data_IF_275710674402
#
_entry.id   IF_275710674402
#
_cell.length_a   1.000
_cell.length_b   1.000
_cell.length_c   1.000
_cell.angle_alpha   90.00
_cell.angle_beta   90.00
_cell.angle_gamma   90.00
#
_symmetry.space_group_name_H-M   'P 1'
#
loop_
_entity.id
_entity.type
_entity.pdbx_description
1 polymer ?
#
# COMPACT_ATOMS: atom_id res chain seq x y z
N UNK A 1 -18.20 10.35 -24.98
CA UNK A 1 -16.55 10.66 -25.00
C UNK A 1 -16.48 11.79 -25.12
N UNK A 2 -16.31 13.09 -24.34
CA UNK A 2 -15.65 13.98 -24.11
C UNK A 2 -14.56 14.34 -24.24
N UNK A 3 -13.81 14.53 -25.42
CA UNK A 3 -12.26 15.01 -26.18
C UNK A 3 -11.86 15.83 -25.54
N UNK A 4 -10.56 15.31 -25.04
CA UNK A 4 -9.23 15.87 -24.11
C UNK A 4 -8.91 17.35 -23.80
N UNK A 5 -9.65 17.96 -25.39
CA UNK A 5 -9.66 20.09 -25.30
C UNK A 5 -10.34 20.52 -24.10
N UNK A 6 -11.59 20.22 -23.41
CA UNK A 6 -12.58 21.08 -22.88
C UNK A 6 -11.60 20.81 -21.11
N UNK A 7 -10.50 20.13 -21.21
CA UNK A 7 -10.09 20.24 -19.77
C UNK A 7 -8.72 21.03 -19.33
N UNK A 8 -7.95 21.42 -20.72
CA UNK A 8 -7.08 22.84 -20.61
C UNK A 8 -7.25 23.54 -20.26
N UNK A 9 -8.15 24.29 -19.77
CA UNK A 9 -8.96 25.66 -19.96
C UNK A 9 -9.08 26.10 -18.94
N UNK A 10 -8.65 25.36 -17.07
CA UNK A 10 -9.05 25.59 -16.16
C UNK A 10 -7.66 26.99 -15.59
N UNK A 11 -7.85 27.74 -15.70
CA UNK A 11 -6.73 28.90 -15.24
C UNK A 11 -6.84 28.77 -13.61
N UNK A 12 -5.19 28.77 -13.37
CA UNK A 12 -4.86 28.90 -12.25
C UNK A 12 -3.75 27.71 -11.69
N UNK A 13 -3.94 26.49 -12.51
CA UNK A 13 -2.44 25.31 -11.78
C UNK A 13 -1.46 25.31 -12.22
N UNK A 14 -0.72 25.35 -11.88
CA UNK A 14 0.99 25.97 -12.19
C UNK A 14 1.56 24.72 -13.50
N UNK A 15 2.27 25.36 -14.48
CA UNK A 15 2.63 24.32 -15.41
C UNK A 15 3.49 23.15 -14.99
N UNK A 16 4.15 23.06 -14.18
CA UNK A 16 4.54 21.87 -13.16
C UNK A 16 3.58 21.05 -13.04
N UNK A 17 2.64 21.06 -12.72
CA UNK A 17 1.40 20.02 -12.49
C UNK A 17 0.93 19.00 -13.31
N UNK A 18 0.75 19.69 -14.91
CA UNK A 18 0.67 19.29 -16.18
C UNK A 18 1.73 18.21 -16.93
N UNK A 19 1.19 16.97 -15.86
CA UNK A 19 1.36 15.50 -16.34
C UNK A 19 2.49 15.38 -17.00
N UNK A 20 3.17 14.17 -16.26
CA UNK A 20 4.38 13.31 -16.37
C UNK A 20 3.24 12.61 -16.95
N UNK A 21 3.01 12.99 -18.08
CA UNK A 21 2.15 11.45 -19.01
C UNK A 21 2.92 10.07 -19.53
N UNK A 22 3.18 9.12 -19.10
CA UNK A 22 3.22 7.73 -19.40
C UNK A 22 3.28 7.93 -20.72
N UNK A 23 4.33 7.31 -21.16
CA UNK A 23 4.03 7.25 -22.78
C UNK A 23 3.48 5.79 -22.79
N UNK A 24 3.38 5.15 -24.19
CA UNK A 24 2.44 4.03 -24.64
C UNK A 24 3.51 2.88 -24.31
N UNK A 25 5.04 2.67 -24.36
CA UNK A 25 6.02 1.70 -23.84
C UNK A 25 6.49 1.64 -22.55
N UNK A 26 6.14 3.06 -21.39
CA UNK A 26 6.09 3.40 -20.33
C UNK A 26 4.73 2.26 -19.66
N UNK A 27 3.66 2.45 -20.50
CA UNK A 27 2.60 1.87 -20.08
C UNK A 27 2.44 0.16 -20.35
N UNK A 28 3.12 -0.22 -21.38
CA UNK A 28 3.60 -1.44 -21.45
C UNK A 28 4.65 -2.42 -20.49
N UNK A 29 5.54 -1.31 -20.55
CA UNK A 29 6.36 -1.99 -19.09
C UNK A 29 5.72 -2.03 -17.92
N UNK A 30 4.82 -0.82 -17.45
CA UNK A 30 4.44 -0.96 -16.00
C UNK A 30 3.41 -1.88 -16.19
N UNK A 31 2.79 -2.87 -17.23
CA UNK A 31 1.79 -3.45 -17.29
C UNK A 31 3.02 -5.02 -16.94
N UNK A 32 3.82 -5.17 -17.37
CA UNK A 32 4.40 -6.39 -17.17
C UNK A 32 5.26 -6.15 -15.90
N UNK A 33 5.37 -5.48 -15.52
CA UNK A 33 6.00 -5.21 -14.05
C UNK A 33 4.83 -5.48 -12.99
N UNK A 34 3.70 -5.04 -13.45
CA UNK A 34 2.19 -5.65 -12.06
C UNK A 34 2.58 -7.06 -12.76
N UNK A 35 2.51 -7.52 -14.03
CA UNK A 35 1.75 -9.09 -13.67
C UNK A 35 3.04 -10.04 -13.53
N UNK A 36 4.04 -9.64 -13.69
CA UNK A 36 5.44 -9.74 -12.78
C UNK A 36 5.15 -10.05 -11.41
N UNK A 37 5.38 -9.29 -10.62
CA UNK A 37 4.62 -8.97 -9.21
C UNK A 37 3.57 -9.36 -8.73
N UNK A 38 2.69 -9.45 -9.26
CA UNK A 38 1.33 -9.91 -9.23
C UNK A 38 1.54 -11.64 -9.15
N UNK A 39 1.85 -12.28 -9.91
CA UNK A 39 2.45 -13.42 -10.13
C UNK A 39 3.52 -14.36 -8.77
N UNK A 40 4.23 -13.28 -8.24
CA UNK A 40 5.07 -13.64 -7.40
C UNK A 40 4.28 -13.61 -5.15
N UNK A 41 3.37 -13.18 -5.39
CA UNK A 41 2.70 -13.41 -4.16
C UNK A 41 1.14 -14.63 -4.03
N UNK A 42 1.83 -15.27 -3.84
CA UNK A 42 0.69 -16.88 -3.83
C UNK A 42 0.51 -17.13 -2.36
N UNK A 43 1.43 -16.91 -0.93
CA UNK A 43 1.70 -16.82 0.29
C UNK A 43 2.29 -17.71 0.61
N UNK A 44 3.35 -16.66 1.43
CA UNK A 44 4.94 -17.02 1.88
C UNK A 44 3.91 -18.37 3.33
N UNK A 45 4.27 -19.54 3.47
CA UNK A 45 4.19 -20.37 4.45
C UNK A 45 4.07 -19.65 6.09
N UNK A 46 3.96 -20.35 6.73
CA UNK A 46 3.63 -19.50 8.36
C UNK A 46 5.15 -19.19 8.56
N UNK A 47 5.27 -18.48 9.55
CA UNK A 47 6.78 -18.42 10.15
C UNK A 47 7.47 -19.69 10.36
N UNK A 48 7.93 -20.07 9.93
CA UNK A 48 9.16 -21.70 10.25
C UNK A 48 9.05 -21.38 11.93
N UNK A 49 8.43 -22.60 12.63
CA UNK A 49 8.62 -23.27 13.98
C UNK A 49 9.58 -23.46 13.85
N UNK A 50 11.00 -22.92 13.68
CA UNK A 50 12.45 -23.41 13.57
C UNK A 50 12.90 -22.95 15.46
N UNK A 51 12.73 -23.93 16.12
CA UNK A 51 13.61 -23.69 17.51
C UNK A 51 14.29 -22.81 17.83
N UNK A 52 14.23 -21.53 18.67
CA UNK A 52 14.68 -20.58 18.93
C UNK A 52 16.18 -20.65 19.36
N UNK A 53 17.61 -20.75 18.70
CA UNK A 53 18.47 -21.03 19.41
C UNK A 53 18.52 -19.38 20.20
N UNK A 54 18.67 -19.38 21.20
CA UNK A 54 18.89 -18.21 22.44
C UNK A 54 19.64 -17.27 21.94
N UNK A 55 18.99 -15.71 21.71
CA UNK A 55 19.50 -14.47 21.21
C UNK A 55 18.34 -13.76 20.70
N UNK A 56 17.10 -14.23 20.12
CA UNK A 56 16.39 -12.59 19.61
C UNK A 56 14.84 -13.43 18.78
N UNK A 57 13.98 -13.46 19.93
CA UNK A 57 12.55 -13.98 19.03
C UNK A 57 12.03 -12.93 18.30
N UNK A 58 11.50 -13.49 17.23
CA UNK A 58 11.26 -12.39 16.21
C UNK A 58 9.68 -11.99 16.56
N UNK A 59 9.61 -10.96 16.55
CA UNK A 59 8.57 -10.14 17.01
C UNK A 59 7.41 -10.34 15.57
N UNK A 60 6.18 -10.44 15.83
CA UNK A 60 5.25 -10.89 14.77
C UNK A 60 4.16 -10.37 15.15
N UNK A 61 3.40 -9.48 13.81
CA UNK A 61 2.34 -8.81 13.98
C UNK A 61 1.75 -8.88 12.78
N UNK A 62 0.33 -9.15 12.64
CA UNK A 62 -0.50 -9.32 11.54
C UNK A 62 -1.92 -8.41 10.76
N UNK A 63 -2.10 -7.88 9.81
CA UNK A 63 -3.07 -7.21 9.44
C UNK A 63 -3.49 -7.74 8.23
N UNK A 64 -4.95 -7.54 8.18
CA UNK A 64 -5.72 -7.96 7.67
C UNK A 64 -7.19 -7.32 6.79
N UNK A 65 -7.32 -7.26 6.19
CA UNK A 65 -8.01 -5.94 5.19
C UNK A 65 -8.88 -6.44 4.33
N UNK A 66 -10.40 -5.62 3.85
CA UNK A 66 -10.92 -5.92 2.36
C UNK A 66 -11.16 -5.15 2.04
N UNK A 67 -11.04 -5.04 0.11
CA UNK A 67 -11.97 -3.87 -0.79
C UNK A 67 -13.39 -5.00 -1.28
N UNK A 68 -14.08 -5.05 -0.95
CA UNK A 68 -15.61 -5.36 -1.31
C UNK A 68 -15.81 -4.77 -3.14
N UNK A 69 -15.35 -3.70 -3.11
CA UNK A 69 -15.37 -3.12 -4.40
C UNK A 69 -14.85 -3.87 -5.31
N UNK A 70 -13.34 -4.46 -4.83
CA UNK A 70 -13.05 -5.03 -6.27
C UNK A 70 -12.81 -6.63 -5.84
N UNK A 71 -13.61 -7.14 -4.91
CA UNK A 71 -13.05 -8.44 -3.66
C UNK A 71 -11.72 -8.43 -3.52
N UNK A 72 -10.72 -7.57 -2.95
CA UNK A 72 -9.74 -7.79 -3.06
C UNK A 72 -9.38 -8.18 -1.48
N UNK A 73 -8.69 -9.09 -0.98
CA UNK A 73 -8.18 -9.43 0.58
C UNK A 73 -7.23 -9.44 0.61
N UNK A 74 -6.12 -8.94 1.81
CA UNK A 74 -5.07 -8.27 2.03
C UNK A 74 -5.03 -8.66 3.31
N UNK A 75 -4.08 -10.04 3.66
CA UNK A 75 -3.61 -10.80 4.89
C UNK A 75 -2.20 -10.22 5.05
N UNK A 76 -1.29 -9.45 5.79
CA UNK A 76 -0.05 -9.38 5.72
C UNK A 76 0.04 -9.33 6.99
N UNK A 77 1.51 -10.61 7.45
CA UNK A 77 1.86 -10.50 8.18
C UNK A 77 3.86 -10.01 8.31
N UNK A 78 3.62 -8.71 9.44
CA UNK A 78 4.98 -8.18 9.46
C UNK A 78 5.91 -9.09 10.57
N UNK A 79 7.40 -9.31 10.12
CA UNK A 79 8.07 -9.89 10.66
C UNK A 79 9.16 -8.82 10.93
N UNK A 80 9.65 -8.76 12.31
CA UNK A 80 11.01 -7.93 12.58
C UNK A 80 11.62 -8.98 13.45
N UNK A 81 12.98 -8.89 13.09
CA UNK A 81 14.23 -9.52 13.78
C UNK A 81 15.45 -8.59 14.02
N UNK A 82 16.47 -8.78 14.54
CA UNK A 82 17.78 -8.14 14.77
C UNK A 82 17.60 -6.04 14.24
N UNK A 83 15.82 -5.82 14.34
CA UNK A 83 15.70 -4.61 14.10
C UNK A 83 15.65 -3.88 12.83
N UNK A 84 15.40 -5.27 12.08
CA UNK A 84 15.12 -5.45 10.32
C UNK A 84 13.37 -5.65 9.98
N UNK A 85 12.65 -5.36 9.40
CA UNK A 85 11.27 -5.80 8.88
C UNK A 85 11.44 -6.47 7.31
N UNK A 86 10.98 -7.68 7.90
CA UNK A 86 10.35 -7.80 6.29
C UNK A 86 8.70 -8.33 6.12
N UNK A 87 7.83 -7.58 5.10
CA UNK A 87 6.54 -8.61 4.90
C UNK A 87 6.16 -9.56 3.99
N UNK A 88 5.61 -10.22 4.46
CA UNK A 88 5.17 -11.55 4.11
C UNK A 88 3.41 -11.52 3.95
N UNK A 89 3.18 -12.54 3.16
CA UNK A 89 1.59 -12.47 3.50
C UNK A 89 0.62 -12.72 2.08
N UNK A 90 -0.42 -12.81 1.97
CA UNK A 90 -1.47 -13.04 0.72
C UNK A 90 -1.88 -11.62 0.31
N UNK A 91 -2.10 -11.23 -0.49
CA UNK A 91 -2.99 -10.57 -1.52
C UNK A 91 -3.75 -11.06 -2.46
N UNK A 92 -4.84 -11.28 -2.17
CA UNK A 92 -6.35 -12.36 -3.49
C UNK A 92 -7.12 -11.19 -3.80
N UNK A 93 -7.16 -10.93 -5.22
CA UNK A 93 -8.03 -9.97 -5.59
C UNK A 93 -7.04 -9.82 -6.95
N UNK A 94 -7.12 -8.41 -7.20
CA UNK A 94 -7.10 -8.06 -9.26
C UNK A 94 -5.68 -8.01 -9.12
N UNK A 95 -4.86 -8.29 -10.09
CA UNK A 95 -3.48 -7.79 -10.34
C UNK A 95 -3.13 -6.51 -9.66
N UNK A 96 -3.47 -5.98 -9.51
CA UNK A 96 -3.22 -4.35 -8.61
C UNK A 96 -2.57 -4.88 -7.40
N UNK A 97 -3.74 -5.09 -6.62
CA UNK A 97 -3.45 -5.22 -5.17
C UNK A 97 -2.49 -6.46 -4.94
N UNK A 98 -2.45 -7.60 -5.88
CA UNK A 98 -1.07 -8.39 -5.99
C UNK A 98 0.18 -7.77 -5.55
N UNK A 99 0.18 -7.05 -6.88
CA UNK A 99 1.65 -6.19 -7.26
C UNK A 99 1.83 -5.45 -6.29
N UNK A 100 0.58 -4.35 -5.97
CA UNK A 100 1.21 -3.30 -4.78
C UNK A 100 1.64 -3.83 -3.54
N UNK A 101 1.21 -5.62 -3.25
CA UNK A 101 1.87 -5.92 -1.93
C UNK A 101 3.15 -6.42 -2.02
N UNK A 102 2.89 -7.17 -3.24
CA UNK A 102 4.47 -7.29 -3.60
C UNK A 102 5.60 -6.49 -3.70
N UNK A 103 5.69 -5.51 -4.33
CA UNK A 103 6.44 -4.39 -4.37
C UNK A 103 6.55 -3.81 -3.67
N UNK A 104 5.73 -3.53 -2.51
CA UNK A 104 5.76 -3.12 -1.23
C UNK A 104 6.62 -3.75 -0.35
N UNK A 105 6.54 -5.04 -0.41
CA UNK A 105 7.52 -6.07 0.33
C UNK A 105 8.67 -6.19 -0.61
N UNK A 106 9.33 -5.85 -1.48
CA UNK A 106 10.57 -6.13 -1.69
C UNK A 106 10.92 -4.75 -1.41
N UNK A 107 10.25 -3.28 -1.09
CA UNK A 107 10.45 -2.12 -1.01
C UNK A 107 10.84 -2.15 0.54
N UNK A 108 10.32 -2.84 1.04
CA UNK A 108 10.40 -2.75 2.44
C UNK A 108 11.17 -3.64 3.69
N UNK A 109 11.72 -4.73 2.76
CA UNK A 109 12.75 -6.09 3.21
C UNK A 109 14.04 -4.93 3.76
N UNK A 110 14.52 -5.33 4.96
CA UNK A 110 15.90 -5.20 5.90
C UNK A 110 15.75 -4.36 6.25
N UNK A 111 14.74 -3.31 6.14
CA UNK A 111 14.89 -1.41 6.22
C UNK A 111 14.38 -1.87 7.99
N UNK A 112 14.55 -0.95 8.44
CA UNK A 112 13.90 -0.22 10.24
C UNK A 112 12.65 -0.58 10.23
N UNK A 113 12.25 -0.57 11.45
CA UNK A 113 10.85 -0.12 10.96
C UNK A 113 10.18 1.17 11.19
N UNK A 114 11.05 2.22 11.55
CA UNK A 114 10.50 3.76 11.37
C UNK A 114 10.51 4.10 9.90
N UNK A 115 11.28 3.70 9.02
CA UNK A 115 12.18 3.78 7.66
C UNK A 115 10.94 3.32 6.98
N UNK A 116 10.48 2.23 7.01
CA UNK A 116 9.59 1.29 6.79
C UNK A 116 8.20 1.70 6.86
N UNK A 117 8.03 2.47 7.81
CA UNK A 117 7.08 3.15 8.58
C UNK A 117 6.51 4.42 7.42
N UNK A 118 7.92 5.15 7.30
CA UNK A 118 7.91 6.75 6.49
C UNK A 118 7.59 6.25 5.25
N UNK A 119 8.52 5.44 4.63
CA UNK A 119 8.19 4.96 2.94
C UNK A 119 6.85 4.40 2.73
N UNK A 120 6.01 3.82 3.21
CA UNK A 120 4.84 2.91 3.56
C UNK A 120 3.80 4.26 3.39
N UNK A 121 3.99 5.27 4.47
CA UNK A 121 3.49 6.82 4.26
C UNK A 121 3.48 7.34 2.93
N UNK A 122 4.81 7.38 2.40
CA UNK A 122 5.37 8.20 1.43
C UNK A 122 4.11 7.62 0.00
N UNK A 123 4.49 6.46 0.05
CA UNK A 123 3.78 5.79 -0.78
C UNK A 123 2.21 6.01 -1.14
N UNK A 124 1.73 6.18 -0.35
CA UNK A 124 0.08 6.33 -0.12
C UNK A 124 -0.44 7.69 -0.18
N UNK A 125 0.64 8.85 0.34
CA UNK A 125 0.73 9.90 0.38
C UNK A 125 0.87 10.61 -1.51
N UNK A 126 1.82 9.47 -2.69
CA UNK A 126 2.38 9.85 -3.87
C UNK A 126 1.23 9.51 -4.71
N UNK A 127 0.38 8.25 -4.15
CA UNK A 127 -0.66 7.65 -4.83
C UNK A 127 -1.95 8.82 -4.67
N UNK A 128 -1.75 9.08 -3.09
CA UNK A 128 -3.49 10.31 -3.54
C UNK A 128 -3.39 11.21 -4.02
N UNK A 129 -1.71 12.18 -4.05
CA UNK A 129 -1.46 13.03 -5.04
C UNK A 129 -1.74 12.73 -6.57
N UNK A 130 -1.01 12.09 -6.82
CA UNK A 130 -0.97 11.24 -8.44
C UNK A 130 0.20 11.81 -8.42
N UNK A 131 1.19 11.62 -7.66
CA UNK A 131 2.91 12.21 -8.02
C UNK A 131 3.65 11.60 -7.88
N UNK A 132 4.85 11.48 -8.49
CA UNK A 132 6.04 10.02 -8.20
C UNK A 132 6.67 10.62 -6.77
N UNK A 133 7.60 9.98 -6.39
CA UNK A 133 8.27 9.73 -5.20
C UNK A 133 9.63 9.28 -6.01
N UNK A 134 10.36 9.99 -5.31
CA UNK A 134 12.36 9.75 -5.77
C UNK A 134 12.75 8.10 -4.57
N UNK A 135 11.43 7.58 -4.19
CA UNK A 135 11.83 6.12 -3.53
C UNK A 135 11.44 5.07 -4.06
N UNK A 136 12.33 4.33 -4.39
CA UNK A 136 12.12 2.47 -4.94
C UNK A 136 11.63 2.32 -6.65
N UNK A 137 12.14 2.60 -7.36
CA UNK A 137 12.12 2.65 -8.84
C UNK A 137 10.53 1.48 -8.91
N UNK A 138 10.93 0.36 -8.96
CA UNK A 138 9.34 -0.50 -9.44
C UNK A 138 7.93 -0.02 -8.54
N UNK A 139 8.18 0.00 -7.01
CA UNK A 139 6.76 0.64 -6.43
C UNK A 139 6.22 1.60 -6.32
N UNK A 140 6.90 2.90 -7.22
CA UNK A 140 6.86 4.24 -7.60
C UNK A 140 6.12 4.20 -8.67
N UNK A 141 6.69 3.40 -9.83
CA UNK A 141 5.60 3.29 -10.69
C UNK A 141 3.85 3.31 -10.25
N UNK A 142 3.61 2.73 -9.16
CA UNK A 142 2.17 2.51 -8.84
C UNK A 142 1.69 3.44 -8.30
N UNK A 143 2.22 4.61 -7.87
CA UNK A 143 2.11 5.85 -7.28
C UNK A 143 1.28 6.51 -8.44
N UNK A 144 2.36 6.43 -9.86
CA UNK A 144 1.79 7.58 -10.82
C UNK A 144 0.78 6.87 -12.15
N UNK A 145 0.48 5.69 -11.95
CA UNK A 145 0.04 4.56 -12.91
C UNK A 145 -1.62 5.46 -13.08
N UNK A 146 -2.18 5.47 -14.45
CA UNK A 146 -3.32 5.69 -14.66
C UNK A 146 -4.01 4.71 -14.68
N UNK A 147 -4.65 4.79 -13.26
CA UNK A 147 -5.98 3.83 -13.40
C UNK A 147 -7.05 4.71 -13.17
N UNK A 148 -8.51 4.26 -13.14
CA UNK A 148 -9.86 4.43 -12.86
C UNK A 148 -9.58 4.80 -11.44
N UNK A 149 -10.52 5.87 -10.93
CA UNK A 149 -10.42 6.17 -9.66
C UNK A 149 -11.19 5.03 -8.44
N UNK A 150 -11.93 4.12 -9.08
CA UNK A 150 -12.41 3.02 -8.47
C UNK A 150 -11.17 2.26 -8.13
N UNK A 151 -10.21 1.78 -8.93
CA UNK A 151 -9.00 0.68 -9.35
C UNK A 151 -7.83 1.58 -8.24
N UNK A 152 -7.69 2.53 -7.90
CA UNK A 152 -6.77 3.43 -7.06
C UNK A 152 -6.63 2.21 -5.27
N UNK A 153 -8.03 2.18 -5.17
CA UNK A 153 -7.84 1.57 -3.72
C UNK A 153 -7.81 0.01 -3.86
N UNK A 154 -7.72 -0.40 -4.93
CA UNK A 154 -6.67 -1.91 -5.22
C UNK A 154 -5.11 -1.18 -4.31
N UNK A 155 -4.45 -0.45 -5.37
CA UNK A 155 -3.08 -0.05 -4.84
C UNK A 155 -2.80 0.46 -3.12
N UNK A 156 -4.02 1.13 -2.63
CA UNK A 156 -3.72 1.56 -1.37
C UNK A 156 -4.33 0.53 -0.29
N UNK A 157 -4.93 -0.38 -0.82
CA UNK A 157 -5.09 -1.20 0.67
C UNK A 157 -4.28 -1.95 1.11
N UNK A 158 -3.05 -2.32 0.30
CA UNK A 158 -1.87 -3.23 1.00
C UNK A 158 -1.21 -2.08 1.98
N UNK A 159 -0.96 -0.84 0.86
CA UNK A 159 0.18 0.30 1.68
C UNK A 159 -0.26 0.51 2.65
N UNK A 160 -1.46 1.12 2.94
CA UNK A 160 -2.42 1.25 4.12
C UNK A 160 -2.39 0.37 5.18
N UNK A 161 -2.35 -0.71 5.09
CA UNK A 161 -2.44 -2.19 5.91
C UNK A 161 -1.01 -2.01 6.54
N UNK A 162 0.10 -2.08 5.89
CA UNK A 162 1.34 -2.12 5.98
C UNK A 162 1.90 -0.78 6.86
N UNK A 163 1.26 -0.11 6.43
CA UNK A 163 1.80 1.39 7.13
C UNK A 163 0.69 1.12 8.83
N UNK A 164 -0.21 0.99 8.57
CA UNK A 164 -0.82 0.42 10.06
C UNK A 164 -0.04 -0.46 11.07
N UNK A 165 0.33 -1.16 10.43
CA UNK A 165 0.86 -2.47 11.40
C UNK A 165 2.31 -1.76 11.77
N UNK A 166 2.86 -1.65 10.68
CA UNK A 166 4.37 -0.94 11.12
C UNK A 166 4.31 1.04 12.10
N UNK A 167 2.99 1.31 12.31
CA UNK A 167 2.71 2.62 13.35
C UNK A 167 2.93 1.69 14.51
N UNK A 168 2.17 0.57 14.61
CA UNK A 168 1.79 -0.10 15.92
C UNK A 168 2.90 -0.96 16.31
N UNK A 169 4.01 -1.28 15.63
CA UNK A 169 5.12 -1.57 15.74
C UNK A 169 6.24 -0.44 16.58
N UNK A 170 5.98 0.75 15.71
CA UNK A 170 7.16 1.81 16.01
C UNK A 170 6.59 2.98 17.45
N UNK A 171 5.30 2.74 17.40
CA UNK A 171 4.73 3.37 18.95
C UNK A 171 5.04 2.51 19.91
N UNK A 172 4.59 1.12 19.87
CA UNK A 172 5.57 -0.34 20.80
C UNK A 172 6.79 0.20 21.61
N UNK A 173 8.02 0.50 20.28
CA UNK A 173 8.77 0.90 20.58
C UNK A 173 9.19 2.13 21.96
N UNK A 174 8.15 2.52 21.96
CA UNK A 174 7.78 3.43 23.29
C UNK A 174 6.59 3.13 23.51
N UNK A 175 6.87 3.19 25.49
CA UNK A 175 5.76 3.35 26.16
C UNK A 175 5.00 3.37 26.30
N UNK A 176 3.62 3.41 25.47
CA UNK A 176 2.33 3.77 25.99
C UNK A 176 1.05 2.77 25.97
N UNK A 177 0.52 2.88 27.43
CA UNK A 177 -0.17 2.23 27.20
C UNK A 177 -1.32 1.42 26.70
N UNK A 178 -1.76 0.68 27.03
CA UNK A 178 -3.05 -0.08 25.58
C UNK A 178 -4.37 0.55 25.61
N UNK A 179 -4.63 1.54 25.01
CA UNK A 179 -5.59 2.06 24.39
C UNK A 179 -7.15 0.93 24.23
N UNK A 180 -7.52 0.85 25.27
CA UNK A 180 -9.04 0.13 24.96
C UNK A 180 -10.35 1.04 24.09
N UNK A 181 -10.44 0.05 23.09
CA UNK A 181 -11.42 1.01 22.15
C UNK A 181 -12.98 0.77 22.52
N UNK A 182 -13.54 2.04 22.24
CA UNK A 182 -15.07 1.36 22.66
C UNK A 182 -15.97 0.98 21.58
N UNK A 183 -16.22 0.00 21.23
CA UNK A 183 -17.21 -0.93 20.91
C UNK A 183 -18.44 0.75 20.46
N UNK A 184 -18.66 0.49 19.03
CA UNK A 184 -19.71 1.99 18.85
C UNK A 184 -19.96 1.75 17.55
N UNK A 185 -21.24 1.37 17.15
CA UNK A 185 -21.71 1.68 16.06
C UNK A 185 -21.11 3.19 15.47
N UNK A 186 -20.56 2.84 13.64
CA UNK A 186 -20.99 4.20 12.73
C UNK A 186 -21.67 3.78 11.91
N UNK A 187 -23.17 3.94 12.63
CA UNK A 187 -24.18 3.84 11.49
C UNK A 187 -24.06 5.11 10.57
N UNK A 188 -23.78 4.79 9.26
CA UNK A 188 -23.88 5.95 8.09
C UNK A 188 -24.52 6.60 8.21
N UNK A 189 -24.80 7.55 8.42
CA UNK A 189 -26.03 8.33 8.24
C UNK A 189 -26.06 9.30 6.33
N UNK A 190 -26.75 9.01 5.57
CA UNK A 190 -27.22 9.58 4.57
C UNK A 190 -27.53 10.86 4.59
N UNK A 191 -27.33 11.97 3.95
CA UNK A 191 -27.97 13.17 3.84
C UNK A 191 -29.02 13.36 3.10
N UNK A 192 -30.35 13.98 3.34
CA UNK A 192 -31.82 14.22 3.09
C UNK A 192 -31.37 14.84 1.22
N UNK A 193 -31.77 14.21 0.61
CA UNK A 193 -32.11 15.15 -0.75
C UNK A 193 -33.19 16.05 -0.51
N UNK A 194 -33.32 17.48 -0.87
CA UNK A 194 -34.12 18.39 -0.99
C UNK A 194 -35.19 17.68 -2.46
N UNK A 195 -36.66 18.35 -2.05
CA UNK A 195 -37.79 18.15 -2.76
C UNK A 195 -37.76 19.16 -3.69
#
# INVERSE_FOLDING_TARGET
MLTDHKLRRIPGIPAIVRRARMCAVDLTFARELIEHHAAAMPGLPPPAGGSASDGDVPRVDRVRVVNPTCGDVVDLTLTTTNGVVRLTGVASGCSLSRAAASMLGDALEGRPPADALILARELVQAREAGRTTAVHADVAVLAVLPVAPLRRRCILLPWRAAAEVLAAVTDASHPTAPRRGPEGDIGLRLPDQPS
#
